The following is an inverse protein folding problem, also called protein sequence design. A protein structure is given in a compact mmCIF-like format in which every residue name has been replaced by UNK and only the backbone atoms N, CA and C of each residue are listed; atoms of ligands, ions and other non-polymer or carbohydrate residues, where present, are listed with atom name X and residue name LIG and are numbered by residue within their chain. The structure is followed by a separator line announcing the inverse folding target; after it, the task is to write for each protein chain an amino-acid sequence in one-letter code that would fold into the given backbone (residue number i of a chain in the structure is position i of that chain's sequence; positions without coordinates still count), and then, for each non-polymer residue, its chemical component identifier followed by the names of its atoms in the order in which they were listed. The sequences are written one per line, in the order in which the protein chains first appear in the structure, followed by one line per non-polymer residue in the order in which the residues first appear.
data_IF_115757641456
#
_entry.id   IF_115757641456
#
_cell.length_a   1.000
_cell.length_b   1.000
_cell.length_c   1.000
_cell.angle_alpha   90.00
_cell.angle_beta   90.00
_cell.angle_gamma   90.00
#
_symmetry.space_group_name_H-M   'P 1'
#
loop_
_entity.id
_entity.type
_entity.pdbx_description
1 polymer ?
#
# COMPACT_ATOMS: atom_id res chain seq x y z
N UNK A 1 4.82 3.17 6.61
CA UNK A 1 3.61 2.07 7.12
C UNK A 1 3.43 2.89 8.39
N UNK A 2 2.03 3.18 8.28
CA UNK A 2 2.09 2.90 10.39
C UNK A 2 1.15 2.21 10.65
N UNK A 3 1.42 1.47 11.91
CA UNK A 3 0.36 0.68 12.53
C UNK A 3 0.21 0.70 13.92
N UNK A 4 -0.90 1.05 14.43
CA UNK A 4 -1.25 1.51 15.68
C UNK A 4 -0.40 2.43 16.19
N UNK A 5 -0.22 3.41 15.51
CA UNK A 5 0.62 4.37 15.89
C UNK A 5 2.13 4.79 15.84
N UNK A 6 2.63 3.82 15.65
CA UNK A 6 3.97 3.34 14.80
C UNK A 6 4.28 3.66 13.78
N UNK A 7 4.69 4.96 13.49
CA UNK A 7 5.37 5.06 11.74
C UNK A 7 6.59 4.36 11.75
N UNK A 8 6.84 3.91 10.60
CA UNK A 8 8.66 3.73 10.06
C UNK A 8 8.46 3.14 8.20
N UNK A 9 9.88 3.91 7.72
CA UNK A 9 9.71 3.74 6.20
C UNK A 9 9.73 2.18 5.97
N UNK A 10 9.11 1.43 4.46
CA UNK A 10 9.11 0.52 4.33
C UNK A 10 9.44 0.65 2.47
N UNK A 11 10.50 0.09 2.34
CA UNK A 11 10.22 0.05 0.88
C UNK A 11 9.46 -1.82 0.36
N UNK A 12 9.00 -0.98 -0.58
CA UNK A 12 8.28 -2.45 -1.58
C UNK A 12 8.82 -2.42 -2.94
N UNK A 13 8.79 -3.64 -3.41
CA UNK A 13 9.49 -3.61 -4.96
C UNK A 13 8.28 -3.72 -5.90
N UNK A 14 8.03 -2.62 -6.11
CA UNK A 14 6.72 -2.48 -7.48
C UNK A 14 7.12 -2.98 -9.12
N UNK A 15 5.83 -3.72 -9.46
CA UNK A 15 5.89 -3.78 -10.93
C UNK A 15 4.52 -3.21 -11.53
N UNK A 16 4.65 -2.80 -12.48
CA UNK A 16 3.56 -2.27 -13.56
C UNK A 16 3.72 -3.43 -14.27
N UNK A 17 2.24 -3.86 -14.08
CA UNK A 17 1.21 -5.12 -15.09
C UNK A 17 0.79 -4.28 -16.60
N UNK A 18 0.56 -3.41 -16.61
CA UNK A 18 0.01 -2.81 -17.91
C UNK A 18 -0.65 -1.64 -17.67
N UNK A 19 -1.46 -0.89 -18.71
CA UNK A 19 -2.10 0.44 -18.51
C UNK A 19 -2.74 -0.05 -19.42
N UNK A 20 -3.93 0.84 -19.97
CA UNK A 20 -5.38 0.92 -20.75
C UNK A 20 -6.38 2.25 -20.46
N UNK A 21 -6.09 2.90 -21.92
CA UNK A 21 -6.78 3.77 -21.93
C UNK A 21 -8.08 4.33 -22.51
N UNK A 22 -9.51 4.31 -22.03
CA UNK A 22 -11.01 4.51 -22.93
C UNK A 22 -11.24 6.27 -22.15
N UNK A 23 -10.76 6.97 -22.86
CA UNK A 23 -11.74 8.55 -22.27
C UNK A 23 -12.72 8.30 -22.73
N UNK A 24 -13.99 7.46 -23.16
CA UNK A 24 -15.15 7.90 -23.49
C UNK A 24 -16.26 6.97 -22.44
N UNK A 25 -15.55 5.60 -21.88
CA UNK A 25 -16.16 5.08 -21.07
C UNK A 25 -15.37 4.75 -20.10
N UNK A 26 -14.10 4.19 -19.66
CA UNK A 26 -13.54 4.25 -18.56
C UNK A 26 -12.19 4.66 -17.51
N UNK A 27 -12.09 6.05 -18.77
CA UNK A 27 -11.06 6.47 -18.24
C UNK A 27 -9.65 5.79 -19.08
N UNK A 28 -8.35 6.72 -18.61
CA UNK A 28 -7.33 5.62 -18.22
C UNK A 28 -6.77 4.89 -16.49
N UNK A 29 -6.52 3.63 -16.71
CA UNK A 29 -6.37 3.09 -15.78
C UNK A 29 -5.21 1.98 -15.74
N UNK A 30 -4.25 1.83 -14.83
CA UNK A 30 -3.17 1.14 -15.02
C UNK A 30 -3.29 0.46 -13.70
N UNK A 31 -2.58 -1.00 -13.91
CA UNK A 31 -2.42 -1.73 -13.08
C UNK A 31 -0.73 -2.08 -12.28
N UNK A 32 -0.71 -2.10 -10.88
CA UNK A 32 0.42 -2.44 -10.04
C UNK A 32 0.54 -3.24 -9.22
N UNK A 33 1.54 -4.31 -9.03
CA UNK A 33 1.57 -4.62 -7.95
C UNK A 33 2.62 -4.55 -7.11
N UNK A 34 2.66 -4.72 -5.64
CA UNK A 34 3.65 -4.40 -4.90
C UNK A 34 4.47 -5.15 -3.76
N UNK A 35 5.34 -5.51 -3.54
CA UNK A 35 5.82 -6.83 -2.64
C UNK A 35 6.55 -6.04 -1.54
N UNK A 36 6.48 -6.68 -0.05
CA UNK A 36 7.43 -6.17 0.61
C UNK A 36 7.27 -6.96 1.73
N UNK A 37 7.78 -6.48 2.81
CA UNK A 37 8.59 -7.10 4.05
C UNK A 37 8.76 -6.46 5.45
N UNK A 38 8.38 -6.58 6.26
CA UNK A 38 8.33 -5.67 7.77
C UNK A 38 8.50 -7.10 8.93
N UNK A 39 8.88 -6.19 10.18
CA UNK A 39 9.07 -6.58 11.57
C UNK A 39 7.88 -6.37 11.92
N UNK A 40 7.08 -7.63 12.62
CA UNK A 40 5.99 -6.74 13.30
C UNK A 40 5.90 -5.92 14.71
N UNK A 41 7.06 -6.53 15.34
CA UNK A 41 7.96 -6.20 16.74
C UNK A 41 8.69 -4.49 16.44
N UNK A 42 8.58 -3.65 15.25
CA UNK A 42 9.32 -2.78 14.72
C UNK A 42 7.76 -2.33 14.94
N UNK A 43 6.53 -2.27 15.03
CA UNK A 43 5.25 -1.64 15.04
C UNK A 43 4.43 -1.79 16.12
N UNK A 44 5.33 -1.99 17.31
CA UNK A 44 4.70 -2.27 18.83
C UNK A 44 4.32 -3.93 18.70
N UNK A 45 4.07 -4.87 18.17
CA UNK A 45 3.23 -6.03 18.45
C UNK A 45 4.11 -7.08 18.81
N UNK A 46 4.46 -7.14 20.11
CA UNK A 46 5.40 -8.06 20.52
C UNK A 46 4.68 -9.56 20.84
N UNK A 47 3.62 -9.72 20.63
CA UNK A 47 3.08 -11.18 20.59
C UNK A 47 3.93 -12.05 20.23
N UNK A 48 3.95 -13.20 20.85
CA UNK A 48 4.66 -14.34 20.61
C UNK A 48 4.13 -15.47 21.38
N UNK A 49 3.95 -16.62 20.41
CA UNK A 49 3.74 -18.06 21.06
C UNK A 49 4.78 -19.24 20.59
N UNK A 50 4.53 -19.79 21.57
CA UNK A 50 5.39 -20.93 21.46
C UNK A 50 4.38 -22.14 21.85
N UNK A 51 4.69 -23.23 21.11
CA UNK A 51 3.79 -24.95 21.33
C UNK A 51 4.77 -25.77 20.81
N UNK A 52 5.13 -26.74 22.15
CA UNK A 52 6.02 -27.70 21.79
C UNK A 52 7.16 -27.28 21.62
N UNK A 53 7.84 -26.16 22.28
CA UNK A 53 8.84 -25.89 22.19
C UNK A 53 9.53 -24.92 20.79
N UNK A 54 8.47 -25.32 20.00
CA UNK A 54 8.62 -24.12 18.47
C UNK A 54 8.20 -22.71 18.58
N UNK A 55 8.72 -21.54 18.17
CA UNK A 55 8.09 -20.66 17.44
C UNK A 55 7.05 -20.97 16.59
N UNK A 56 5.64 -20.28 16.79
CA UNK A 56 4.35 -20.13 15.95
C UNK A 56 4.02 -19.16 15.75
N UNK A 57 4.66 -18.12 15.67
CA UNK A 57 4.46 -16.58 15.16
C UNK A 57 5.46 -15.84 14.69
N UNK A 58 5.66 -16.21 13.29
CA UNK A 58 7.06 -15.17 13.05
C UNK A 58 7.15 -13.92 13.25
N UNK A 59 7.69 -13.36 13.03
CA UNK A 59 7.88 -11.64 13.05
C UNK A 59 8.14 -11.33 11.77
N UNK A 60 8.63 -11.68 11.03
CA UNK A 60 8.61 -11.26 9.46
C UNK A 60 7.28 -11.69 8.95
N UNK A 61 6.61 -10.16 8.63
CA UNK A 61 5.64 -10.09 8.10
C UNK A 61 5.57 -9.91 6.61
N UNK A 62 4.74 -10.48 5.41
CA UNK A 62 5.08 -10.61 4.22
C UNK A 62 3.74 -9.48 3.47
N UNK A 63 3.94 -8.61 2.85
CA UNK A 63 2.99 -7.79 2.09
C UNK A 63 3.11 -7.79 1.14
N UNK A 64 1.89 -8.06 0.42
CA UNK A 64 1.06 -8.00 -0.83
C UNK A 64 -0.36 -6.87 -1.35
N UNK A 65 0.42 -6.09 -1.99
CA UNK A 65 -0.49 -5.21 -2.58
C UNK A 65 -0.64 -5.29 -4.32
N UNK A 66 -2.21 -5.35 -4.49
CA UNK A 66 -2.77 -5.36 -5.63
C UNK A 66 -3.63 -4.09 -6.44
N UNK A 67 -3.61 -3.67 -7.11
CA UNK A 67 -4.03 -2.26 -7.31
C UNK A 67 -4.31 -2.01 -8.85
N UNK A 68 -5.53 -1.70 -9.00
CA UNK A 68 -5.84 -1.26 -10.58
C UNK A 68 -6.14 0.33 -9.77
N UNK A 69 -5.75 1.41 -10.37
CA UNK A 69 -6.15 2.87 -10.64
C UNK A 69 -6.68 3.50 -11.81
N UNK A 70 -7.33 4.77 -11.49
CA UNK A 70 -8.05 5.54 -12.47
C UNK A 70 -7.65 7.03 -12.68
N UNK A 71 -6.76 7.73 -13.63
CA UNK A 71 -6.54 8.13 -13.85
C UNK A 71 -7.58 9.54 -13.46
N UNK A 72 -7.15 10.84 -12.37
CA UNK A 72 -8.02 11.62 -11.71
C UNK A 72 -8.14 12.81 -12.85
N UNK A 73 -9.37 12.86 -13.33
CA UNK A 73 -9.60 14.89 -14.14
C UNK A 73 -9.53 15.69 -13.26
N UNK A 74 -8.28 16.57 -13.57
CA UNK A 74 -8.62 17.38 -12.49
C UNK A 74 -9.37 18.72 -12.78
N UNK A 75 -10.52 18.63 -12.04
CA UNK A 75 -11.46 19.72 -11.79
C UNK A 75 -10.34 20.71 -11.45
N UNK A 76 -10.55 22.03 -12.14
CA UNK A 76 -10.00 22.82 -11.69
C UNK A 76 -10.67 23.90 -11.15
N UNK A 77 -10.47 23.87 -9.57
CA UNK A 77 -10.90 25.03 -8.42
C UNK A 77 -9.99 26.18 -8.73
N UNK A 78 -10.72 26.77 -10.11
CA UNK A 78 -10.15 28.26 -10.22
C UNK A 78 -11.32 29.14 -8.29
N UNK A 79 -10.41 28.86 -7.54
CA UNK A 79 -10.98 29.64 -6.85
C UNK A 79 -10.74 31.18 -7.04
N UNK A 80 -12.00 32.09 -7.27
CA UNK A 80 -12.26 33.20 -7.96
C UNK A 80 -11.80 33.66 -6.42
N UNK A 81 -10.54 34.30 -6.50
CA UNK A 81 -10.30 35.68 -5.53
C UNK A 81 -10.52 36.73 -6.01
N UNK A 82 -11.83 37.04 -5.23
CA UNK A 82 -12.78 38.39 -5.03
C UNK A 82 -12.82 39.05 -3.99
N UNK A 83 -11.58 39.68 -3.44
CA UNK A 83 -12.10 41.09 -2.75
C UNK A 83 -10.68 41.50 -2.09
#
# INVERSE_FOLDING_TARGET
LTIKGNTRPVTFQVVKYGEFNDPNMMGHRIGYSAQGKINRKDFGLTFNMMLDGKWIVSEEVDIFIEGEFVEQKQEQTSGTASA
#
